data_IF_051197207664
#
_entry.id   IF_051197207664
#
_cell.length_a   1.000
_cell.length_b   1.000
_cell.length_c   1.000
_cell.angle_alpha   90.00
_cell.angle_beta   90.00
_cell.angle_gamma   90.00
#
_symmetry.space_group_name_H-M   'P 1'
#
loop_
_entity.id
_entity.type
_entity.pdbx_description
1 polymer ?
#
# COMPACT_ATOMS: atom_id res chain seq x y z
N UNK A 1 33.42 12.67 4.78
CA UNK A 1 32.14 13.20 3.94
C UNK A 1 31.15 12.49 4.19
N UNK A 2 30.28 12.78 5.40
CA UNK A 2 28.99 12.27 5.56
C UNK A 2 27.47 11.54 4.40
N UNK A 3 27.68 10.65 4.06
CA UNK A 3 26.57 10.63 2.66
C UNK A 3 25.60 10.93 3.45
N UNK A 4 24.71 11.84 3.23
CA UNK A 4 23.35 12.34 3.49
C UNK A 4 22.58 10.52 3.67
N UNK A 5 22.27 10.20 4.36
CA UNK A 5 21.08 9.34 3.98
C UNK A 5 19.90 9.81 3.47
N UNK A 6 20.02 9.17 2.12
CA UNK A 6 18.35 9.61 1.74
C UNK A 6 17.04 8.59 1.94
N UNK A 7 16.02 9.29 2.87
CA UNK A 7 15.13 8.90 3.27
C UNK A 7 13.79 8.52 2.17
N UNK A 8 13.33 7.99 2.14
CA UNK A 8 11.90 7.81 1.15
C UNK A 8 11.10 8.23 2.36
N UNK A 9 9.90 8.68 1.44
CA UNK A 9 8.27 8.80 2.24
C UNK A 9 7.43 8.18 0.86
N UNK A 10 7.16 6.91 1.18
CA UNK A 10 6.39 5.89 0.47
C UNK A 10 4.96 6.99 0.01
N UNK A 11 4.39 6.82 -0.54
CA UNK A 11 2.76 7.70 -1.09
C UNK A 11 1.94 6.85 0.14
N UNK A 12 2.07 5.30 0.04
CA UNK A 12 1.46 4.77 1.38
C UNK A 12 1.24 5.16 2.50
N UNK A 13 1.94 5.88 2.64
CA UNK A 13 1.97 6.68 4.23
C UNK A 13 1.10 7.93 4.35
N UNK A 14 0.91 8.38 3.05
CA UNK A 14 -0.37 9.54 3.13
C UNK A 14 -1.54 8.96 2.20
N UNK A 15 -1.75 7.96 2.08
CA UNK A 15 -2.87 6.97 1.61
C UNK A 15 -3.31 5.91 3.01
N UNK A 16 -2.91 5.65 3.81
CA UNK A 16 -3.05 5.31 4.71
C UNK A 16 -4.49 5.70 5.51
N UNK A 17 -5.72 4.96 5.81
CA UNK A 17 -7.19 5.61 5.90
C UNK A 17 -6.74 5.81 7.76
N UNK A 18 -5.90 5.44 8.49
CA UNK A 18 -5.60 5.70 9.91
C UNK A 18 -4.92 6.84 9.65
N UNK A 19 -4.28 6.90 9.04
CA UNK A 19 -3.56 8.96 8.94
C UNK A 19 -4.26 9.87 7.76
N UNK A 20 -5.05 9.51 6.63
CA UNK A 20 -5.56 10.23 6.40
C UNK A 20 -6.73 11.16 6.61
N UNK A 21 -7.34 10.27 7.97
CA UNK A 21 -8.62 11.08 8.92
C UNK A 21 -7.71 11.89 10.39
N UNK A 22 -6.38 12.04 10.24
CA UNK A 22 -6.16 12.99 10.71
C UNK A 22 -5.98 14.45 10.40
N UNK A 23 -5.89 15.15 11.17
CA UNK A 23 -5.57 16.95 10.88
C UNK A 23 -4.14 16.63 9.92
N UNK A 24 -4.16 17.66 9.16
CA UNK A 24 -3.22 17.70 8.11
C UNK A 24 -1.79 18.34 9.08
N UNK A 25 -1.53 19.00 10.09
CA UNK A 25 -0.53 19.21 11.00
C UNK A 25 0.41 17.82 11.39
N UNK A 26 -0.63 16.89 11.75
CA UNK A 26 -0.13 15.97 12.68
C UNK A 26 0.15 14.79 11.71
N UNK A 27 -0.82 14.87 10.07
CA UNK A 27 0.26 14.54 9.09
C UNK A 27 1.48 14.78 8.45
N UNK A 28 1.62 15.78 8.47
CA UNK A 28 2.84 16.46 8.37
C UNK A 28 4.06 16.10 9.67
N UNK A 29 3.67 15.96 11.07
CA UNK A 29 4.20 15.35 11.75
C UNK A 29 4.75 13.61 11.70
N UNK A 30 4.05 13.20 10.98
CA UNK A 30 4.03 11.72 10.80
C UNK A 30 5.42 11.78 9.45
N UNK A 31 5.45 12.90 8.71
CA UNK A 31 6.17 12.75 7.36
C UNK A 31 7.48 13.32 8.75
N UNK A 32 7.50 14.18 8.75
CA UNK A 32 8.91 14.45 9.57
C UNK A 32 9.26 13.62 11.00
N UNK A 33 8.69 13.22 11.26
CA UNK A 33 9.17 11.55 11.58
C UNK A 33 10.04 10.47 11.71
N UNK A 34 8.89 10.00 10.26
CA UNK A 34 9.80 9.15 9.08
C UNK A 34 11.18 9.58 8.99
N UNK A 35 11.43 10.84 8.81
CA UNK A 35 12.95 11.25 8.72
C UNK A 35 13.66 11.34 9.57
N UNK A 36 12.84 11.74 10.82
CA UNK A 36 13.79 12.27 12.22
C UNK A 36 14.45 10.85 12.79
N UNK A 37 13.42 9.52 12.49
CA UNK A 37 13.68 8.49 13.37
C UNK A 37 14.80 7.82 12.96
N UNK A 38 15.36 6.27 13.38
CA UNK A 38 17.00 5.72 13.02
C UNK A 38 16.28 4.72 11.64
N UNK A 39 17.15 4.01 11.50
CA UNK A 39 16.85 2.83 10.50
C UNK A 39 15.90 1.44 10.45
N UNK A 40 15.75 1.44 11.96
CA UNK A 40 14.45 0.85 12.50
C UNK A 40 13.43 1.62 12.79
N UNK A 41 13.22 2.78 12.39
CA UNK A 41 11.89 3.77 13.23
C UNK A 41 11.81 3.98 14.41
N UNK A 42 12.86 3.55 15.10
CA UNK A 42 13.06 4.40 16.69
C UNK A 42 13.55 5.58 16.86
N UNK A 43 13.43 6.27 18.08
CA UNK A 43 13.73 7.38 18.49
C UNK A 43 13.59 8.02 19.75
N UNK A 44 14.52 8.59 20.01
CA UNK A 44 14.02 9.12 21.61
C UNK A 44 13.43 10.37 21.74
N UNK A 45 12.38 10.12 22.06
CA UNK A 45 11.35 11.33 22.68
C UNK A 45 11.61 12.71 23.36
N UNK A 46 12.55 13.41 22.38
CA UNK A 46 12.99 14.44 22.99
C UNK A 46 12.31 15.85 22.21
N UNK A 47 11.37 16.23 22.50
CA UNK A 47 10.44 17.43 21.88
C UNK A 47 11.61 18.59 21.35
N UNK A 48 11.76 19.21 22.39
CA UNK A 48 12.89 20.26 22.10
C UNK A 48 13.75 20.19 20.51
N UNK A 49 14.56 19.06 20.02
CA UNK A 49 15.21 18.04 19.82
C UNK A 49 14.67 17.90 18.46
N UNK A 50 13.35 17.28 18.50
CA UNK A 50 12.33 16.86 17.79
C UNK A 50 11.80 18.21 16.87
N UNK A 51 11.48 19.09 17.10
CA UNK A 51 11.15 20.63 16.83
C UNK A 51 12.55 21.63 16.52
N UNK A 52 13.30 21.00 16.56
CA UNK A 52 14.41 21.46 15.96
C UNK A 52 15.28 20.99 14.89
N UNK A 53 14.93 19.75 14.26
CA UNK A 53 14.99 19.01 13.30
C UNK A 53 13.96 18.71 12.52
N UNK A 54 12.38 18.80 12.94
CA UNK A 54 11.30 18.47 11.79
C UNK A 54 10.53 20.22 11.63
N UNK A 55 10.80 21.09 12.53
CA UNK A 55 9.99 22.44 12.40
C UNK A 55 10.82 23.85 13.19
N UNK A 56 12.11 23.48 11.88
CA UNK A 56 13.34 24.72 12.44
C UNK A 56 12.74 25.68 12.23
N UNK A 57 11.66 26.14 11.42
CA UNK A 57 11.23 27.61 11.04
C UNK A 57 9.85 27.66 11.26
N UNK A 58 9.52 26.62 12.01
CA UNK A 58 7.77 26.74 12.34
C UNK A 58 7.66 27.32 13.45
N UNK A 59 7.67 28.87 14.11
CA UNK A 59 6.89 29.24 15.90
C UNK A 59 6.04 29.11 16.25
N UNK A 60 4.89 28.52 15.18
CA UNK A 60 3.85 27.97 16.16
C UNK A 60 3.71 26.46 16.32
N UNK A 61 4.34 25.69 16.18
CA UNK A 61 5.14 24.38 16.68
C UNK A 61 5.62 24.46 17.97
N UNK A 62 4.68 24.14 19.10
CA UNK A 62 5.13 23.65 20.56
C UNK A 62 5.52 22.56 20.87
N UNK A 63 6.05 22.42 22.42
CA UNK A 63 6.50 21.18 22.75
C UNK A 63 5.12 20.55 23.36
N UNK A 64 4.57 21.16 23.67
CA UNK A 64 3.09 20.91 24.09
C UNK A 64 2.22 20.23 22.28
N UNK A 65 2.16 21.24 21.35
CA UNK A 65 1.27 21.07 20.20
C UNK A 65 2.05 19.38 19.58
N UNK A 66 3.16 19.60 19.60
CA UNK A 66 4.21 18.19 19.25
C UNK A 66 3.55 16.91 20.16
N UNK A 67 3.55 16.80 21.59
CA UNK A 67 3.27 16.16 22.39
C UNK A 67 1.89 15.34 21.98
N UNK A 68 0.81 16.47 22.07
CA UNK A 68 -0.29 16.18 21.33
C UNK A 68 -0.51 15.70 20.20
N UNK A 69 0.17 15.61 18.76
CA UNK A 69 -0.04 15.22 18.35
C UNK A 69 0.74 13.70 17.76
N UNK A 70 1.80 13.62 18.69
CA UNK A 70 2.45 12.00 19.50
C UNK A 70 1.67 11.58 19.68
N UNK A 71 0.59 11.99 20.57
CA UNK A 71 -0.60 11.29 21.40
C UNK A 71 -1.92 10.59 20.32
N UNK A 72 -1.75 11.73 19.31
CA UNK A 72 -2.81 11.73 18.41
C UNK A 72 -2.12 10.44 17.31
N UNK A 73 -1.35 10.24 16.99
CA UNK A 73 -0.14 9.63 16.37
C UNK A 73 -0.33 7.65 16.72
N UNK A 74 -0.16 8.10 18.05
CA UNK A 74 -0.05 6.25 19.04
C UNK A 74 -2.10 6.17 18.72
N UNK A 75 -2.79 6.93 18.94
CA UNK A 75 -3.88 6.54 19.22
C UNK A 75 -4.61 6.18 18.49
N UNK A 76 -4.30 6.60 17.09
CA UNK A 76 -4.29 6.00 15.67
C UNK A 76 -3.59 4.31 15.07
N UNK A 77 -2.71 4.62 16.23
CA UNK A 77 -2.03 3.14 16.34
C UNK A 77 -0.66 3.30 15.49
N UNK A 78 -0.19 4.36 14.74
CA UNK A 78 0.86 4.57 13.46
C UNK A 78 2.20 4.37 14.13
N UNK A 79 2.37 4.80 15.07
CA UNK A 79 3.72 4.53 16.36
C UNK A 79 3.35 4.24 17.90
N UNK A 80 4.00 3.73 18.34
CA UNK A 80 4.18 3.40 19.76
C UNK A 80 5.11 4.36 20.46
N UNK A 81 4.56 4.94 21.51
CA UNK A 81 5.52 5.47 22.77
C UNK A 81 5.73 4.40 23.87
N UNK A 82 6.77 4.29 24.43
CA UNK A 82 7.10 3.16 25.26
C UNK A 82 8.06 3.76 26.15
N UNK A 83 8.79 3.40 27.10
CA UNK A 83 9.75 3.49 28.25
C UNK A 83 10.90 2.41 27.87
N UNK A 84 11.81 3.01 28.06
CA UNK A 84 13.24 1.97 28.65
C UNK A 84 13.08 1.15 30.11
N UNK A 85 13.96 0.81 29.55
CA UNK A 85 15.16 -0.05 31.27
C UNK A 85 15.47 1.31 32.08
N UNK A 86 16.03 2.16 31.25
CA UNK A 86 16.76 3.33 32.24
C UNK A 86 15.94 4.50 32.10
N UNK A 87 14.34 4.51 31.80
CA UNK A 87 13.58 5.29 31.74
C UNK A 87 13.43 6.49 30.97
N UNK A 88 14.13 6.12 29.44
CA UNK A 88 13.96 7.17 28.89
C UNK A 88 12.61 6.76 27.60
N UNK A 89 11.74 8.11 27.49
CA UNK A 89 10.91 7.61 26.62
C UNK A 89 11.30 7.90 25.32
N UNK A 90 10.28 6.76 24.56
CA UNK A 90 11.16 6.41 23.49
C UNK A 90 9.57 5.93 22.46
N UNK A 91 9.77 6.37 21.11
CA UNK A 91 9.10 5.61 19.72
C UNK A 91 9.51 4.76 18.79
N UNK A 92 8.45 3.98 18.20
CA UNK A 92 8.65 3.02 17.33
C UNK A 92 7.29 3.18 16.29
N UNK A 93 7.74 3.58 15.21
CA UNK A 93 6.82 3.56 13.64
C UNK A 93 6.88 2.25 13.86
N UNK A 94 5.30 1.84 13.75
CA UNK A 94 4.41 0.29 13.45
C UNK A 94 5.25 -0.21 12.35
N UNK A 95 5.18 0.51 11.23
CA UNK A 95 5.22 -0.04 9.93
C UNK A 95 6.20 0.58 9.37
N UNK A 96 7.33 -0.01 9.53
CA UNK A 96 9.07 0.60 8.89
C UNK A 96 8.86 -0.23 7.84
N UNK A 97 9.16 0.35 6.59
CA UNK A 97 9.43 -0.32 5.05
C UNK A 97 11.05 -0.46 5.55
N UNK A 98 11.42 -2.18 4.50
CA UNK A 98 12.84 -2.00 4.41
C UNK A 98 13.85 -1.09 4.26
N UNK A 99 14.50 -0.20 4.40
CA UNK A 99 15.86 0.47 4.60
C UNK A 99 16.87 -0.13 3.74
N UNK A 100 17.36 0.05 2.74
CA UNK A 100 18.53 -0.61 2.06
C UNK A 100 19.79 0.26 2.41
N UNK A 101 21.10 -0.76 2.81
CA UNK A 101 22.03 -0.59 3.35
C UNK A 101 21.39 0.32 5.08
N UNK A 102 20.67 -1.01 6.10
CA UNK A 102 21.22 -0.37 7.01
C UNK A 102 22.01 -0.25 7.96
N UNK A 103 22.23 0.46 9.20
CA UNK A 103 23.97 0.58 10.05
C UNK A 103 23.90 -0.91 10.62
N UNK A 104 25.41 -1.27 10.42
CA UNK A 104 25.52 -2.58 10.92
C UNK A 104 25.42 -2.71 12.10
N UNK A 105 25.68 -1.85 12.86
CA UNK A 105 25.06 -1.86 14.37
C UNK A 105 24.42 -2.04 15.07
N UNK A 106 22.65 -1.42 14.01
CA UNK A 106 21.63 -1.73 14.96
C UNK A 106 21.26 -0.69 15.17
N UNK A 107 19.72 -0.37 15.78
CA UNK A 107 19.59 1.04 16.52
C UNK A 107 20.03 0.53 17.98
N UNK A 108 20.76 2.35 18.32
CA UNK A 108 20.87 2.11 19.57
C UNK A 108 20.05 2.40 20.62
N UNK A 109 18.32 2.42 20.15
CA UNK A 109 17.54 2.28 20.53
C UNK A 109 16.54 0.36 21.32
N UNK A 110 16.63 -0.09 22.41
CA UNK A 110 15.80 -1.50 22.73
C UNK A 110 14.47 -1.55 21.56
N UNK A 111 13.87 -2.41 20.98
CA UNK A 111 12.76 -2.60 20.82
C UNK A 111 11.42 -2.30 21.66
N UNK A 112 10.22 -1.86 21.16
CA UNK A 112 9.61 -2.00 22.34
C UNK A 112 8.87 -3.76 22.64
N UNK A 113 8.57 -4.16 24.00
CA UNK A 113 8.03 -5.31 24.32
C UNK A 113 7.06 -5.71 23.49
N UNK A 114 6.65 -7.08 22.88
CA UNK A 114 5.96 -7.63 21.90
C UNK A 114 6.37 -7.28 20.97
N UNK A 115 7.20 -6.36 20.12
CA UNK A 115 7.14 -5.87 18.80
C UNK A 115 8.27 -6.87 18.05
N UNK A 116 7.34 -7.93 18.09
CA UNK A 116 8.06 -8.90 16.53
C UNK A 116 8.03 -7.57 15.11
N UNK A 117 9.37 -7.70 14.71
CA UNK A 117 9.34 -7.35 13.32
C UNK A 117 8.79 -8.19 12.05
N UNK A 118 7.67 -7.61 11.56
CA UNK A 118 7.55 -8.91 10.48
C UNK A 118 8.58 -8.74 9.96
N UNK A 119 8.59 -10.22 9.89
CA UNK A 119 9.74 -11.13 10.14
C UNK A 119 10.38 -11.50 8.72
N UNK A 120 11.33 -10.42 8.29
CA UNK A 120 12.30 -10.48 6.88
C UNK A 120 12.46 -11.95 6.95
N UNK A 121 12.39 -12.59 7.69
CA UNK A 121 12.86 -14.30 7.55
C UNK A 121 12.80 -15.24 6.40
N UNK A 122 11.01 -14.59 5.63
CA UNK A 122 10.31 -15.04 4.47
C UNK A 122 10.91 -15.10 2.98
N UNK A 123 11.13 -14.14 2.84
CA UNK A 123 11.62 -13.46 1.74
C UNK A 123 13.16 -13.52 1.16
N UNK A 124 14.09 -13.18 1.93
CA UNK A 124 15.46 -13.73 1.44
C UNK A 124 16.27 -15.28 1.34
N UNK A 125 15.15 -16.29 1.61
CA UNK A 125 15.51 -17.76 1.21
C UNK A 125 15.08 -17.94 0.07
N UNK A 126 14.29 -17.37 -0.71
CA UNK A 126 14.02 -17.41 -1.83
C UNK A 126 14.82 -17.34 -2.86
N UNK A 127 15.41 -16.00 -2.55
CA UNK A 127 16.53 -15.54 -3.77
C UNK A 127 17.83 -16.07 -3.56
N UNK A 128 18.54 -16.91 -2.56
CA UNK A 128 19.81 -17.44 -2.61
C UNK A 128 19.69 -18.85 -2.93
N UNK A 129 19.05 -19.51 -2.64
CA UNK A 129 18.14 -20.43 -3.71
C UNK A 129 18.17 -20.74 -4.81
N UNK A 130 17.36 -19.66 -5.22
CA UNK A 130 17.19 -19.50 -7.37
C UNK A 130 18.71 -18.66 -7.70
N UNK A 131 19.35 -17.94 -6.60
CA UNK A 131 20.64 -17.51 -7.79
C UNK A 131 21.37 -18.51 -7.57
N UNK A 132 21.62 -19.58 -6.29
CA UNK A 132 22.66 -20.79 -6.47
C UNK A 132 22.43 -21.94 -7.48
N UNK A 133 20.76 -21.81 -7.79
CA UNK A 133 20.22 -22.89 -8.98
C UNK A 133 20.72 -22.04 -9.82
N UNK A 134 20.04 -21.10 -10.34
CA UNK A 134 20.58 -20.32 -11.82
C UNK A 134 22.22 -19.92 -12.41
N UNK A 135 22.94 -20.04 -11.10
CA UNK A 135 24.71 -20.00 -11.61
C UNK A 135 24.65 -21.40 -11.44
N UNK A 136 24.18 -22.66 -11.16
CA UNK A 136 24.87 -24.17 -12.04
C UNK A 136 24.37 -24.29 -13.28
N UNK A 137 22.94 -23.85 -13.64
CA UNK A 137 22.72 -23.92 -15.21
C UNK A 137 23.87 -22.72 -16.22
N UNK A 138 24.27 -21.89 -16.13
CA UNK A 138 25.21 -21.09 -16.38
C UNK A 138 26.46 -21.45 -16.44
N UNK A 139 27.18 -23.02 -16.62
CA UNK A 139 27.91 -23.36 -17.48
C UNK A 139 27.96 -24.02 -19.07
N UNK A 140 28.92 -23.18 -19.97
CA UNK A 140 28.91 -23.62 -21.04
C UNK A 140 27.67 -23.50 -21.77
N UNK A 141 27.96 -21.74 -22.39
CA UNK A 141 26.66 -21.38 -23.51
C UNK A 141 28.08 -20.36 -23.85
N UNK A 142 28.63 -20.22 -24.95
CA UNK A 142 29.46 -19.00 -26.03
C UNK A 142 28.22 -18.22 -26.88
N UNK A 143 28.30 -17.38 -26.12
CA UNK A 143 27.71 -16.20 -26.82
C UNK A 143 28.40 -15.56 -27.91
N UNK A 144 29.11 -16.37 -29.01
CA UNK A 144 29.79 -15.51 -30.03
C UNK A 144 28.29 -15.03 -31.20
N UNK A 145 27.95 -13.93 -30.74
CA UNK A 145 28.11 -12.57 -32.22
C UNK A 145 27.41 -13.18 -33.36
N UNK A 146 26.35 -12.87 -33.68
CA UNK A 146 25.99 -11.97 -35.15
C UNK A 146 24.45 -13.03 -34.95
N UNK A 147 23.74 -12.24 -35.23
CA UNK A 147 22.68 -12.31 -36.55
C UNK A 147 21.63 -11.39 -36.23
N UNK A 148 21.83 -9.92 -37.06
CA UNK A 148 20.97 -9.54 -37.35
C UNK A 148 19.71 -10.26 -38.86
N UNK A 149 18.64 -10.29 -38.18
CA UNK A 149 17.47 -10.80 -39.00
C UNK A 149 16.46 -10.24 -39.02
N UNK A 150 16.00 -9.01 -39.80
CA UNK A 150 14.89 -8.06 -40.44
C UNK A 150 13.62 -9.67 -40.58
N UNK A 151 12.77 -9.79 -40.17
CA UNK A 151 11.17 -9.83 -40.19
C UNK A 151 10.45 -8.96 -40.07
N UNK A 152 10.22 -7.92 -41.33
CA UNK A 152 8.79 -7.70 -41.70
C UNK A 152 8.09 -8.84 -41.73
N UNK A 153 7.03 -9.22 -40.66
CA UNK A 153 6.14 -10.03 -40.79
C UNK A 153 4.95 -8.92 -40.31
N UNK A 154 4.11 -8.72 -41.48
CA UNK A 154 2.62 -8.13 -41.86
C UNK A 154 1.65 -9.40 -40.86
N UNK A 155 0.83 -9.50 -40.26
CA UNK A 155 -0.23 -10.54 -39.92
C UNK A 155 -1.47 -10.04 -39.81
N UNK A 156 -2.17 -9.22 -40.41
CA UNK A 156 -3.42 -8.63 -40.93
C UNK A 156 -4.81 -9.86 -40.26
N UNK A 157 -5.12 -9.52 -39.16
CA UNK A 157 -6.02 -10.78 -38.50
C UNK A 157 -6.74 -10.17 -37.44
N UNK A 158 -7.80 -9.27 -37.24
CA UNK A 158 -8.46 -8.84 -35.96
C UNK A 158 -9.74 -9.89 -36.61
N UNK A 159 -10.09 -11.31 -35.65
CA UNK A 159 -11.34 -11.90 -36.11
C UNK A 159 -12.46 -10.93 -35.30
N UNK A 160 -13.44 -10.20 -36.74
CA UNK A 160 -14.29 -9.82 -36.33
C UNK A 160 -15.39 -10.69 -35.23
N UNK A 161 -15.36 -9.67 -34.39
CA UNK A 161 -16.21 -10.63 -32.42
C UNK A 161 -17.38 -9.53 -32.43
N UNK A 162 -18.68 -10.84 -32.55
CA UNK A 162 -19.84 -10.52 -32.81
C UNK A 162 -20.02 -9.91 -31.64
N UNK A 163 -21.20 -8.85 -31.03
CA UNK A 163 -21.16 -8.02 -29.81
C UNK A 163 -22.27 -8.92 -28.73
N UNK A 164 -22.26 -10.38 -28.20
CA UNK A 164 -23.34 -10.40 -28.01
C UNK A 164 -23.39 -11.50 -26.67
N UNK A 165 -22.08 -11.28 -25.99
CA UNK A 165 -21.37 -12.29 -25.02
C UNK A 165 -20.39 -11.30 -24.02
N UNK A 166 -21.07 -10.24 -23.45
CA UNK A 166 -19.79 -9.27 -23.30
C UNK A 166 -18.95 -9.77 -21.55
N UNK A 167 -19.51 -11.10 -21.52
CA UNK A 167 -18.83 -11.38 -20.30
C UNK A 167 -17.60 -12.24 -20.39
N UNK A 168 -16.15 -12.01 -19.82
CA UNK A 168 -14.88 -12.30 -20.47
C UNK A 168 -14.95 -13.57 -20.03
N UNK A 169 -14.18 -14.17 -21.41
CA UNK A 169 -14.39 -15.83 -21.32
C UNK A 169 -13.52 -16.27 -20.35
N UNK A 170 -13.29 -17.21 -18.94
CA UNK A 170 -12.08 -17.80 -18.31
C UNK A 170 -10.81 -18.04 -19.56
N UNK A 171 -9.26 -17.38 -19.36
CA UNK A 171 -8.61 -17.85 -19.98
C UNK A 171 -8.03 -19.61 -18.98
N UNK A 172 -7.37 -20.46 -20.83
CA UNK A 172 -7.58 -22.06 -20.56
C UNK A 172 -5.96 -21.71 -19.03
N UNK A 173 -6.49 -22.70 -18.47
CA UNK A 173 -5.07 -23.24 -17.40
C UNK A 173 -3.76 -23.39 -17.99
N UNK A 174 -4.64 -24.36 -19.20
CA UNK A 174 -3.01 -24.98 -20.38
C UNK A 174 -2.77 -24.17 -21.24
N UNK A 175 -1.28 -24.11 -21.85
CA UNK A 175 -0.96 -24.07 -23.07
C UNK A 175 -1.58 -24.53 -24.45
N UNK A 176 -1.26 -23.62 -25.32
CA UNK A 176 -2.14 -24.10 -26.78
C UNK A 176 -1.34 -25.50 -26.85
N UNK A 177 -0.28 -25.98 -26.66
CA UNK A 177 0.08 -26.95 -27.19
C UNK A 177 -0.60 -28.35 -25.59
N UNK A 178 -0.79 -28.14 -24.81
CA UNK A 178 -1.96 -28.79 -24.18
C UNK A 178 -3.19 -29.02 -24.11
N UNK A 179 -3.61 -28.47 -24.82
CA UNK A 179 -5.38 -28.17 -24.84
C UNK A 179 -5.87 -29.39 -25.86
N UNK A 180 -6.91 -29.90 -25.44
CA UNK A 180 -7.77 -29.45 -24.86
C UNK A 180 -7.28 -30.15 -23.22
N UNK A 181 -6.65 -31.47 -23.43
CA UNK A 181 -5.97 -32.89 -22.63
C UNK A 181 -5.66 -32.14 -21.45
N UNK A 182 -5.07 -31.23 -21.22
CA UNK A 182 -3.98 -31.06 -19.82
C UNK A 182 -2.85 -31.42 -19.98
N UNK A 183 -2.28 -31.07 -18.64
CA UNK A 183 -0.82 -32.24 -18.65
C UNK A 183 -0.55 -31.85 -17.21
N UNK A 184 0.48 -32.84 -16.87
CA UNK A 184 0.27 -32.82 -14.82
C UNK A 184 1.90 -31.68 -14.76
N UNK A 185 2.38 -32.61 -15.80
CA UNK A 185 3.74 -31.51 -15.64
C UNK A 185 3.88 -30.58 -16.14
N UNK A 186 4.35 -29.75 -15.20
CA UNK A 186 4.52 -28.11 -15.21
C UNK A 186 5.75 -27.91 -16.66
N UNK A 187 5.16 -27.90 -17.76
CA UNK A 187 5.58 -26.70 -19.08
C UNK A 187 5.82 -25.25 -18.48
N UNK A 188 7.10 -24.62 -19.03
CA UNK A 188 7.26 -23.24 -18.80
C UNK A 188 5.69 -22.49 -19.12
N UNK A 189 5.67 -21.97 -20.67
CA UNK A 189 4.30 -22.15 -20.93
C UNK A 189 2.93 -22.20 -19.90
N UNK A 190 2.89 -23.71 -19.73
CA UNK A 190 1.95 -24.14 -18.85
C UNK A 190 1.57 -23.36 -17.19
N UNK A 191 2.68 -23.09 -16.89
CA UNK A 191 3.10 -22.23 -15.53
C UNK A 191 2.26 -20.56 -15.75
N UNK A 192 2.57 -20.10 -16.72
CA UNK A 192 2.40 -18.69 -16.95
C UNK A 192 0.49 -19.05 -17.34
N UNK A 193 0.30 -19.97 -17.82
CA UNK A 193 -1.43 -20.12 -18.02
C UNK A 193 -1.81 -20.28 -16.77
N UNK A 194 -1.63 -21.61 -15.81
CA UNK A 194 -1.97 -20.97 -14.38
C UNK A 194 -2.05 -20.05 -13.89
N UNK A 195 -1.22 -19.57 -13.44
CA UNK A 195 -1.00 -17.91 -12.82
C UNK A 195 -2.24 -17.40 -13.72
N UNK A 196 -2.62 -17.10 -14.66
CA UNK A 196 -3.45 -16.02 -15.40
C UNK A 196 -4.48 -16.91 -15.42
N UNK A 197 -4.94 -18.15 -15.12
CA UNK A 197 -6.25 -18.57 -14.77
C UNK A 197 -6.80 -18.38 -12.71
N UNK A 198 -5.67 -18.42 -12.09
CA UNK A 198 -6.17 -18.18 -10.88
C UNK A 198 -5.86 -17.07 -10.38
N UNK A 199 -5.27 -15.52 -11.31
CA UNK A 199 -5.66 -14.29 -10.97
C UNK A 199 -6.97 -14.21 -11.64
N UNK A 200 -7.58 -14.70 -12.64
CA UNK A 200 -8.71 -14.55 -13.00
C UNK A 200 -10.02 -15.09 -12.05
N UNK A 201 -9.88 -16.35 -11.57
CA UNK A 201 -10.60 -17.02 -10.58
C UNK A 201 -10.69 -16.01 -9.50
N UNK A 202 -9.82 -15.50 -8.70
CA UNK A 202 -9.54 -15.08 -7.31
C UNK A 202 -10.41 -13.22 -8.12
N UNK A 203 -9.92 -12.28 -9.37
CA UNK A 203 -10.66 -11.65 -9.68
C UNK A 203 -12.59 -11.77 -9.43
N UNK A 204 -12.41 -13.07 -10.21
CA UNK A 204 -14.30 -13.22 -10.59
C UNK A 204 -15.02 -13.46 -9.05
N UNK A 205 -13.79 -14.64 -8.03
CA UNK A 205 -14.68 -14.57 -6.74
C UNK A 205 -14.77 -13.44 -6.26
N UNK A 206 -13.79 -12.40 -6.20
CA UNK A 206 -14.10 -11.13 -5.27
C UNK A 206 -15.23 -10.13 -5.93
N UNK A 207 -14.87 -10.51 -7.62
CA UNK A 207 -16.56 -9.70 -8.58
C UNK A 207 -17.80 -10.01 -7.74
N UNK A 208 -17.72 -10.99 -7.79
CA UNK A 208 -19.19 -11.60 -6.85
C UNK A 208 -19.41 -11.10 -6.02
N UNK A 209 -18.45 -11.06 -4.65
CA UNK A 209 -18.97 -10.16 -3.63
C UNK A 209 -18.42 -8.67 -3.93
N UNK A 210 -18.11 -7.79 -4.85
CA UNK A 210 -18.35 -6.46 -4.45
C UNK A 210 -19.49 -6.30 -5.61
N UNK A 211 -20.43 -7.06 -6.15
CA UNK A 211 -21.46 -6.84 -6.58
C UNK A 211 -22.27 -5.72 -5.47
N UNK A 212 -22.59 -4.52 -5.64
CA UNK A 212 -23.32 -4.06 -4.31
C UNK A 212 -24.22 -4.59 -4.06
N UNK A 213 -25.38 -5.18 -2.94
CA UNK A 213 -26.35 -5.46 -2.49
C UNK A 213 -26.93 -4.29 -2.92
N UNK A 214 -27.90 -4.52 -3.85
CA UNK A 214 -29.00 -4.11 -4.45
C UNK A 214 -29.34 -2.83 -3.34
N UNK A 215 -29.12 -1.43 -3.79
CA UNK A 215 -29.15 -0.48 -2.65
C UNK A 215 -30.49 -1.35 -1.91
N UNK A 216 -30.98 -1.30 -0.67
CA UNK A 216 -32.26 -1.07 -0.28
C UNK A 216 -33.33 0.08 -0.40
N UNK A 217 -34.45 0.45 -1.31
CA UNK A 217 -35.07 1.06 -2.22
C UNK A 217 -34.70 2.47 -0.46
N UNK A 218 -34.50 3.22 -1.28
CA UNK A 218 -33.72 4.52 -0.42
C UNK A 218 -35.06 5.24 -0.13
N UNK A 219 -34.54 5.72 1.48
CA UNK A 219 -35.63 6.34 2.50
C UNK A 219 -36.89 6.94 1.40
N UNK A 220 -38.08 6.73 1.34
CA UNK A 220 -39.06 6.99 0.39
C UNK A 220 -39.20 8.39 0.85
N UNK A 221 -38.45 9.25 0.54
CA UNK A 221 -39.10 10.77 0.55
C UNK A 221 -40.72 11.28 1.14
N UNK A 222 -41.19 10.77 1.96
CA UNK A 222 -42.73 11.30 2.10
C UNK A 222 -42.46 12.83 1.65
N UNK A 223 -42.72 13.18 0.54
CA UNK A 223 -43.18 14.21 0.12
C UNK A 223 -43.27 15.24 1.40
N UNK A 224 -42.51 16.93 1.60
CA UNK A 224 -43.35 17.41 2.79
C UNK A 224 -44.49 17.84 2.18
N UNK A 225 -45.03 18.40 3.72
CA UNK A 225 -46.14 18.80 3.45
C UNK A 225 -46.47 20.11 2.63
N UNK A 226 -47.54 20.17 1.35
CA UNK A 226 -48.06 21.03 0.59
C UNK A 226 -47.75 22.38 1.90
N UNK A 227 -47.13 23.89 1.88
CA UNK A 227 -47.14 24.94 2.62
C UNK A 227 -48.81 25.15 2.44
N UNK A 228 -49.49 25.10 3.95
CA UNK A 228 -50.60 25.97 3.72
C UNK A 228 -50.59 26.71 3.42
N UNK A 229 -51.56 27.57 2.79
CA UNK A 229 -51.91 28.76 2.58
C UNK A 229 -52.34 29.17 3.61
N UNK A 230 -52.20 29.83 4.65
CA UNK A 230 -52.72 30.78 5.64
C UNK A 230 -53.62 31.84 4.78
N UNK A 231 -54.65 32.59 4.96
CA UNK A 231 -55.57 33.97 4.40
C UNK A 231 -54.90 34.37 5.60
N UNK A 232 -54.17 35.74 5.93
CA UNK A 232 -54.27 36.37 6.42
C UNK A 232 -55.55 37.55 6.58
N UNK A 233 -56.25 38.22 7.72
CA UNK A 233 -57.24 38.72 8.34
C UNK A 233 -57.35 39.89 7.46
N UNK A 234 -56.18 40.78 6.94
CA UNK A 234 -56.08 41.85 5.88
C UNK A 234 -56.10 41.43 4.72
N UNK A 235 -56.40 40.23 4.28
CA UNK A 235 -57.24 39.42 2.97
C UNK A 235 -54.82 39.46 2.24
N UNK A 236 -54.05 39.05 2.63
CA UNK A 236 -52.88 39.03 2.22
C UNK A 236 -52.87 37.37 2.59
N UNK A 237 -52.21 36.85 1.27
CA UNK A 237 -51.61 35.76 1.19
C UNK A 237 -50.49 35.56 1.63
N UNK A 238 -49.76 34.62 2.89
CA UNK A 238 -48.25 34.64 2.78
C UNK A 238 -48.06 33.05 2.84
N UNK A 239 -47.00 33.36 2.19
CA UNK A 239 -46.09 31.49 1.88
C UNK A 239 -45.04 31.38 3.36
N UNK A 240 -45.34 30.71 4.09
CA UNK A 240 -44.15 30.34 5.02
C UNK A 240 -43.84 29.74 4.52
#
# INVERSE_FOLDING_TARGET
MQIARQRWLPPSDFTDPQIGSLPAQVRVTAAGLRLYVDDWGRAEVRLRRMLAEIYEHDEQMTEQLLAEHLGQLSAVHWLRLYVDDRGRSLLQIRVWPAVQHPDPRGSAFPPPEGFMKPSRTSQETFTVEARARASACAGEGAWERESASERAGAGDGTPSRTPDSDAPRPPSPFCSQHQPWGTEEPCGPCRTTRMAFEIWQTASKYAALSTPAAAPPGPRFEAAPEPEEYLTDDGRIEHT
#
